data_IF_334185366754
#
_entry.id   IF_334185366754
#
_cell.length_a   1.000
_cell.length_b   1.000
_cell.length_c   1.000
_cell.angle_alpha   90.00
_cell.angle_beta   90.00
_cell.angle_gamma   90.00
#
_symmetry.space_group_name_H-M   'P 1'
#
loop_
_entity.id
_entity.type
_entity.pdbx_description
1 polymer ?
#
# COMPACT_ATOMS: atom_id res chain seq x y z
N UNK A 1 6.21 26.68 -14.57
CA UNK A 1 5.34 25.76 -15.29
C UNK A 1 5.83 24.28 -13.80
N UNK A 2 4.87 24.37 -12.96
CA UNK A 2 5.54 23.42 -11.69
C UNK A 2 4.83 23.52 -11.09
N UNK A 3 3.67 22.34 -11.45
CA UNK A 3 2.59 21.56 -10.80
C UNK A 3 2.76 20.93 -9.81
N UNK A 4 3.17 21.09 -8.54
CA UNK A 4 3.66 20.34 -7.53
C UNK A 4 2.37 19.13 -7.19
N UNK A 5 3.41 17.86 -7.26
CA UNK A 5 2.58 17.06 -6.55
C UNK A 5 2.25 16.39 -5.29
N UNK A 6 1.29 17.61 -4.48
CA UNK A 6 1.22 17.19 -3.06
C UNK A 6 0.86 15.57 -2.75
N UNK A 7 1.96 15.33 -2.07
CA UNK A 7 1.69 14.16 -1.03
C UNK A 7 0.53 14.14 -0.44
N UNK A 8 -0.93 13.54 -1.14
CA UNK A 8 -1.91 13.73 -0.26
C UNK A 8 -1.91 12.92 1.27
N UNK A 9 -1.89 13.27 2.01
CA UNK A 9 -1.93 12.42 3.47
C UNK A 9 -3.59 11.99 3.14
N UNK A 10 -3.26 10.67 3.06
CA UNK A 10 -4.31 9.73 3.58
C UNK A 10 -4.90 10.56 5.09
N UNK A 11 -5.53 11.20 4.86
CA UNK A 11 -6.71 11.33 6.25
C UNK A 11 -7.38 10.30 6.94
N UNK A 12 -7.48 9.93 8.28
CA UNK A 12 -8.05 8.88 8.81
C UNK A 12 -9.71 8.45 8.25
N UNK A 13 -10.29 9.75 7.19
CA UNK A 13 -11.48 9.63 6.47
C UNK A 13 -11.51 8.64 5.91
N UNK A 14 -10.07 7.60 5.58
CA UNK A 14 -10.61 6.85 4.15
C UNK A 14 -10.59 5.43 5.08
N UNK A 15 -10.21 5.40 6.35
CA UNK A 15 -10.79 4.29 7.71
C UNK A 15 -12.19 4.16 8.27
N UNK A 16 -12.28 5.48 8.17
CA UNK A 16 -14.17 6.25 8.89
C UNK A 16 -15.23 5.51 8.31
N UNK A 17 -14.97 5.29 6.76
CA UNK A 17 -16.25 4.85 6.21
C UNK A 17 -16.38 3.36 6.07
N UNK A 18 -15.63 3.15 6.96
CA UNK A 18 -15.88 1.34 6.69
C UNK A 18 -17.19 0.71 7.66
N UNK A 19 -18.08 1.84 8.18
CA UNK A 19 -19.52 1.38 8.87
C UNK A 19 -20.15 1.89 8.27
N UNK A 20 -20.67 1.73 6.98
CA UNK A 20 -21.89 2.17 5.98
C UNK A 20 -22.48 0.56 6.03
N UNK A 21 -24.17 0.61 5.93
CA UNK A 21 -24.83 -0.07 5.57
C UNK A 21 -24.82 -0.71 4.01
N UNK A 22 -23.81 -1.21 3.48
CA UNK A 22 -23.95 -1.81 2.11
C UNK A 22 -25.30 -1.91 1.65
N UNK A 23 -26.17 -2.43 2.21
CA UNK A 23 -27.81 -2.91 1.44
C UNK A 23 -28.28 -1.44 0.77
N UNK A 24 -28.03 -0.33 1.57
CA UNK A 24 -28.48 1.13 1.31
C UNK A 24 -27.30 2.14 0.99
N UNK A 25 -25.97 1.50 0.89
CA UNK A 25 -24.84 2.39 0.00
C UNK A 25 -25.11 2.89 -1.20
N UNK A 26 -25.25 3.76 -2.17
CA UNK A 26 -25.54 4.09 -3.18
C UNK A 26 -24.31 4.43 -3.65
N UNK A 27 -24.18 4.29 -5.14
CA UNK A 27 -23.14 5.08 -5.95
C UNK A 27 -22.92 6.26 -5.78
N UNK A 28 -23.47 7.11 -5.70
CA UNK A 28 -23.63 8.24 -5.41
C UNK A 28 -23.48 8.75 -4.44
N UNK A 29 -23.34 8.04 -3.48
CA UNK A 29 -23.33 8.60 -1.84
C UNK A 29 -21.23 7.97 -2.13
N UNK A 30 -21.01 6.72 -2.57
CA UNK A 30 -19.85 6.05 -2.71
C UNK A 30 -18.98 7.44 -3.49
N UNK A 31 -19.69 7.86 -4.43
CA UNK A 31 -18.82 9.10 -5.25
C UNK A 31 -18.47 10.15 -4.36
N UNK A 32 -19.85 10.81 -3.79
CA UNK A 32 -19.33 12.10 -2.90
C UNK A 32 -17.87 11.48 -1.92
N UNK A 33 -18.06 9.80 -1.29
CA UNK A 33 -17.00 10.09 -0.09
C UNK A 33 -16.18 9.59 -0.24
N UNK A 34 -15.42 9.44 -1.66
CA UNK A 34 -14.31 9.43 -2.28
C UNK A 34 -13.95 10.28 -3.46
N UNK A 35 -14.83 11.18 -3.04
CA UNK A 35 -14.31 12.57 -4.22
C UNK A 35 -14.41 12.23 -6.18
N UNK A 36 -15.23 11.43 -6.07
CA UNK A 36 -15.63 10.91 -7.61
C UNK A 36 -16.22 11.95 -8.38
N UNK A 37 -16.36 12.78 -9.39
CA UNK A 37 -16.76 13.44 -10.15
C UNK A 37 -17.15 12.94 -11.54
N UNK A 38 -17.92 12.29 -11.83
CA UNK A 38 -18.62 11.71 -12.71
C UNK A 38 -19.54 12.35 -13.07
N UNK A 39 -19.88 12.61 -14.37
CA UNK A 39 -21.10 13.52 -14.30
C UNK A 39 -22.25 12.39 -14.81
N UNK A 40 -23.59 12.93 -14.16
CA UNK A 40 -24.48 11.83 -14.08
C UNK A 40 -25.13 11.70 -15.09
N UNK A 41 -25.60 10.35 -15.79
CA UNK A 41 -25.68 9.85 -16.77
C UNK A 41 -24.86 9.36 -17.97
N UNK A 42 -23.84 9.78 -17.67
CA UNK A 42 -22.85 9.47 -18.54
C UNK A 42 -22.44 7.85 -18.90
N UNK A 43 -21.63 7.87 -19.95
CA UNK A 43 -21.25 6.50 -20.07
C UNK A 43 -20.33 6.35 -18.47
N UNK A 44 -19.56 6.90 -18.42
CA UNK A 44 -18.45 6.40 -17.54
C UNK A 44 -19.26 6.78 -15.97
N UNK A 45 -20.18 6.95 -16.07
CA UNK A 45 -20.81 6.96 -15.13
C UNK A 45 -21.83 5.68 -14.81
N UNK A 46 -22.07 5.44 -15.84
CA UNK A 46 -22.72 3.83 -15.50
C UNK A 46 -22.21 3.15 -15.36
N UNK A 47 -20.52 3.19 -16.29
CA UNK A 47 -19.83 2.08 -16.31
C UNK A 47 -19.04 2.02 -14.85
N UNK A 48 -18.59 3.13 -14.10
CA UNK A 48 -18.21 3.05 -13.03
C UNK A 48 -19.14 2.57 -12.01
N UNK A 49 -20.48 3.13 -12.00
CA UNK A 49 -21.75 2.57 -11.33
C UNK A 49 -22.12 0.58 -11.21
N UNK A 50 -21.64 0.44 -12.69
CA UNK A 50 -21.73 -1.33 -12.97
C UNK A 50 -20.89 -2.25 -11.63
N UNK A 51 -19.38 -1.45 -11.90
CA UNK A 51 -18.26 -1.75 -11.45
C UNK A 51 -18.43 -1.96 -9.74
N UNK A 52 -18.74 -0.91 -9.12
CA UNK A 52 -18.80 -0.79 -8.05
C UNK A 52 -20.28 -1.87 -7.29
N UNK A 53 -21.45 -1.67 -8.32
CA UNK A 53 -22.78 -2.69 -8.06
C UNK A 53 -21.98 -3.96 -8.20
N UNK A 54 -20.68 -4.64 -8.96
CA UNK A 54 -19.77 -5.78 -8.46
C UNK A 54 -19.19 -6.14 -7.55
N UNK A 55 -18.41 -4.48 -7.06
CA UNK A 55 -17.77 -4.73 -5.87
C UNK A 55 -18.74 -4.59 -4.42
N UNK A 56 -19.62 -4.40 -4.34
CA UNK A 56 -20.95 -4.52 -3.46
C UNK A 56 -21.00 -5.99 -3.30
N UNK A 57 -21.37 -6.75 -4.36
CA UNK A 57 -21.65 -8.06 -4.41
C UNK A 57 -20.68 -9.00 -4.02
N UNK A 58 -19.46 -8.87 -4.40
CA UNK A 58 -17.72 -9.24 -4.31
C UNK A 58 -17.73 -9.42 -2.29
N UNK A 59 -18.27 -8.02 -2.07
CA UNK A 59 -18.25 -8.29 -0.34
C UNK A 59 -18.86 -8.82 0.30
N UNK A 60 -20.25 -8.85 -0.24
CA UNK A 60 -21.24 -9.35 0.30
C UNK A 60 -21.07 -11.40 0.41
N UNK A 61 -20.51 -11.87 -1.03
CA UNK A 61 -20.46 -13.23 -1.15
C UNK A 61 -18.66 -13.31 -0.16
N UNK A 62 -18.10 -12.62 -0.12
CA UNK A 62 -16.51 -13.02 0.78
C UNK A 62 -16.98 -12.74 2.22
N UNK A 63 -17.92 -12.02 2.76
CA UNK A 63 -18.02 -11.80 4.38
C UNK A 63 -19.17 -13.23 4.58
N UNK A 64 -19.85 -13.30 3.68
CA UNK A 64 -21.04 -14.94 3.66
C UNK A 64 -19.96 -15.95 3.98
N UNK A 65 -18.91 -16.16 2.96
CA UNK A 65 -17.83 -17.06 2.75
C UNK A 65 -16.96 -17.15 4.37
N UNK A 66 -16.38 -15.85 4.61
CA UNK A 66 -15.64 -15.61 5.93
C UNK A 66 -16.48 -16.18 6.83
N UNK A 67 -17.48 -15.98 7.06
CA UNK A 67 -18.62 -16.35 8.17
C UNK A 67 -18.49 -17.87 8.41
N UNK A 68 -18.71 -18.71 7.06
CA UNK A 68 -19.12 -19.97 6.94
C UNK A 68 -17.63 -20.51 7.42
N UNK A 69 -16.58 -20.09 6.72
CA UNK A 69 -15.15 -20.67 6.70
C UNK A 69 -14.18 -20.00 8.80
N UNK A 70 -15.00 -19.52 9.25
CA UNK A 70 -14.52 -18.92 10.60
C UNK A 70 -13.19 -17.95 10.63
N UNK A 71 -13.37 -17.11 9.63
CA UNK A 71 -12.20 -16.32 9.14
C UNK A 71 -12.60 -15.16 10.07
N UNK A 72 -11.52 -14.65 10.78
CA UNK A 72 -11.45 -13.43 11.77
C UNK A 72 -11.75 -11.99 10.90
N UNK A 73 -11.75 -11.90 9.71
CA UNK A 73 -11.69 -10.97 8.55
C UNK A 73 -13.04 -10.31 7.82
N UNK A 74 -13.50 -9.41 7.62
CA UNK A 74 -14.83 -8.72 6.71
C UNK A 74 -14.02 -8.29 5.64
N UNK A 75 -14.74 -8.29 4.77
CA UNK A 75 -14.64 -7.20 3.35
C UNK A 75 -15.55 -5.84 3.86
N UNK A 76 -14.92 -4.30 3.53
CA UNK A 76 -15.51 -3.24 3.85
C UNK A 76 -15.52 -2.34 2.33
N UNK A 77 -16.08 -1.63 2.42
CA UNK A 77 -16.02 -0.31 1.46
C UNK A 77 -14.71 0.32 1.07
N UNK A 78 -14.39 0.39 0.23
CA UNK A 78 -12.59 0.81 -0.33
C UNK A 78 -12.59 1.55 -1.59
N UNK A 79 -11.71 2.64 -1.82
CA UNK A 79 -11.60 3.62 -2.85
C UNK A 79 -11.24 2.94 -4.12
N UNK A 80 -11.54 1.42 -4.48
CA UNK A 80 -11.31 0.53 -5.55
C UNK A 80 -12.34 -0.04 -6.07
N UNK A 81 -13.61 -0.02 -5.55
CA UNK A 81 -14.83 -0.13 -5.85
C UNK A 81 -15.70 0.04 -7.09
N UNK A 82 -15.12 1.29 -8.01
CA UNK A 82 -15.08 1.62 -9.23
C UNK A 82 -14.46 1.68 -9.98
N UNK A 83 -12.91 0.64 -9.87
CA UNK A 83 -11.91 0.36 -10.68
C UNK A 83 -12.03 -1.33 -11.55
N UNK A 84 -11.73 -1.02 -12.30
CA UNK A 84 -11.61 -2.98 -13.64
C UNK A 84 -10.64 -3.05 -12.68
N UNK A 85 -10.34 -4.54 -13.27
CA UNK A 85 -8.85 -5.57 -13.17
C UNK A 85 -7.58 -4.69 -13.44
N UNK A 86 -7.72 -3.87 -14.54
CA UNK A 86 -6.57 -3.36 -15.19
C UNK A 86 -6.27 -2.15 -13.89
N UNK A 87 -7.08 -1.29 -13.86
CA UNK A 87 -6.72 -0.02 -13.18
C UNK A 87 -6.03 -0.53 -12.13
N UNK A 88 -6.92 -1.86 -11.30
CA UNK A 88 -6.23 -2.18 -9.71
C UNK A 88 -5.13 -2.80 -9.91
N UNK A 89 -4.32 -3.39 -10.94
CA UNK A 89 -3.06 -3.85 -11.35
C UNK A 89 -1.96 -2.86 -11.71
N UNK A 90 -2.89 -1.72 -12.11
CA UNK A 90 -1.18 -0.90 -12.24
C UNK A 90 -0.55 -0.62 -10.94
N UNK A 91 -1.37 -0.57 -9.90
CA UNK A 91 -1.26 -0.01 -8.43
C UNK A 91 -0.10 -1.23 -8.04
N UNK A 92 0.17 -2.15 -8.48
CA UNK A 92 1.05 -3.81 -8.44
C UNK A 92 2.59 -3.43 -8.88
N UNK A 93 2.83 -2.48 -8.19
CA UNK A 93 4.06 -2.05 -8.55
C UNK A 93 5.39 -3.13 -8.47
N UNK A 94 5.40 -3.74 -7.07
CA UNK A 94 6.16 -4.51 -7.37
C UNK A 94 6.35 -5.97 -8.33
N UNK A 95 6.77 -6.49 -9.00
CA UNK A 95 6.63 -7.61 -10.13
C UNK A 95 7.98 -8.96 -9.72
N UNK A 96 7.48 -9.95 -8.99
CA UNK A 96 8.45 -11.18 -8.54
C UNK A 96 8.60 -11.45 -9.84
N UNK A 97 10.27 -11.22 -10.05
CA UNK A 97 11.12 -11.90 -11.00
C UNK A 97 11.67 -13.22 -11.21
N UNK A 98 11.28 -14.42 -11.48
CA UNK A 98 11.19 -15.36 -11.25
C UNK A 98 12.81 -15.76 -12.08
N UNK A 99 13.38 -14.91 -12.60
CA UNK A 99 15.16 -15.12 -13.16
C UNK A 99 16.01 -14.66 -12.04
N UNK A 100 15.39 -13.70 -10.60
CA UNK A 100 16.32 -13.44 -9.77
C UNK A 100 16.39 -14.09 -8.65
N UNK A 101 16.22 -15.81 -8.62
CA UNK A 101 16.71 -16.23 -7.70
C UNK A 101 18.68 -16.80 -7.69
N UNK A 102 19.44 -16.01 -8.66
CA UNK A 102 20.96 -15.84 -8.70
C UNK A 102 21.57 -14.15 -8.58
N UNK A 103 20.40 -13.50 -8.07
CA UNK A 103 21.58 -12.35 -7.66
C UNK A 103 22.28 -12.93 -5.65
N UNK A 104 23.55 -12.63 -6.16
CA UNK A 104 24.35 -12.34 -5.17
C UNK A 104 23.67 -11.33 -3.98
N UNK A 105 22.79 -10.89 -4.12
CA UNK A 105 22.23 -9.95 -2.94
C UNK A 105 22.95 -10.48 -1.40
N UNK A 106 23.61 -9.96 -0.69
CA UNK A 106 23.74 -10.36 0.79
C UNK A 106 22.64 -10.79 1.29
N UNK A 107 22.93 -12.59 1.11
CA UNK A 107 21.61 -12.74 2.06
C UNK A 107 22.22 -12.47 3.60
N UNK A 108 21.57 -11.29 3.75
CA UNK A 108 21.09 -12.10 5.48
C UNK A 108 20.63 -12.64 5.81
N UNK A 109 21.34 -13.80 5.66
CA UNK A 109 20.64 -14.96 6.75
C UNK A 109 20.22 -14.44 8.43
N UNK A 110 18.95 -14.09 8.46
CA UNK A 110 18.99 -14.27 9.91
C UNK A 110 19.66 -15.42 10.36
N UNK A 111 20.72 -15.03 10.67
CA UNK A 111 21.48 -15.77 11.60
C UNK A 111 21.28 -15.60 12.96
N UNK A 112 20.57 -16.13 13.36
CA UNK A 112 19.93 -16.49 14.68
C UNK A 112 21.42 -16.68 15.92
N UNK A 113 22.73 -16.68 14.92
CA UNK A 113 23.96 -16.16 15.51
C UNK A 113 24.10 -14.48 15.60
N UNK A 114 23.15 -14.28 17.04
CA UNK A 114 23.60 -14.23 18.08
C UNK A 114 21.79 -14.27 19.13
N UNK A 115 21.47 -15.82 19.00
CA UNK A 115 20.47 -15.91 20.01
C UNK A 115 21.42 -16.57 21.04
N UNK A 116 22.60 -16.45 21.71
CA UNK A 116 22.82 -16.97 22.92
C UNK A 116 22.48 -16.30 24.17
N UNK A 117 21.37 -15.93 23.93
CA UNK A 117 20.88 -15.53 25.16
C UNK A 117 19.55 -15.26 24.98
N UNK A 118 18.71 -16.34 25.33
CA UNK A 118 17.45 -16.15 25.83
C UNK A 118 16.37 -15.23 25.26
N UNK A 119 16.00 -14.87 24.29
CA UNK A 119 14.70 -13.97 23.20
C UNK A 119 13.49 -15.45 23.67
N UNK A 120 13.13 -15.67 24.80
CA UNK A 120 11.54 -15.30 24.67
C UNK A 120 10.94 -14.63 25.25
N UNK A 121 11.62 -13.71 25.13
CA UNK A 121 10.60 -12.22 25.15
C UNK A 121 9.44 -12.18 24.40
N UNK A 122 8.83 -12.33 24.97
CA UNK A 122 7.12 -12.09 24.50
C UNK A 122 7.19 -11.17 23.57
N UNK A 123 6.26 -11.03 22.53
CA UNK A 123 6.82 -10.12 21.74
C UNK A 123 6.11 -9.01 22.37
N UNK A 124 6.82 -8.00 22.74
CA UNK A 124 6.47 -7.12 23.57
C UNK A 124 5.81 -5.94 23.18
N UNK A 125 4.89 -5.71 24.12
CA UNK A 125 3.86 -4.45 23.49
C UNK A 125 4.50 -3.10 22.52
N UNK A 126 5.96 -3.09 22.75
CA UNK A 126 7.02 -2.49 21.21
C UNK A 126 6.23 -2.65 20.08
N UNK A 127 5.48 -4.00 19.57
CA UNK A 127 5.54 -3.98 17.87
C UNK A 127 3.85 -3.25 18.17
N UNK A 128 2.76 -3.21 19.02
CA UNK A 128 1.77 -2.85 19.01
C UNK A 128 1.92 -1.32 19.39
N UNK A 129 2.96 -0.45 20.18
CA UNK A 129 3.31 0.85 20.56
C UNK A 129 3.30 1.48 19.06
N UNK A 130 4.27 0.78 18.06
CA UNK A 130 4.42 1.13 16.67
C UNK A 130 3.03 1.47 15.63
N UNK A 131 1.77 0.57 16.12
CA UNK A 131 1.03 0.85 15.24
C UNK A 131 -0.17 1.09 16.13
N UNK A 132 -0.43 1.68 17.15
CA UNK A 132 -1.25 1.98 18.16
C UNK A 132 -1.32 3.43 18.74
N UNK A 133 -1.05 4.15 18.43
CA UNK A 133 -1.30 5.64 18.15
C UNK A 133 -0.14 6.54 17.78
N UNK A 134 0.78 6.07 17.17
CA UNK A 134 1.96 7.08 16.84
C UNK A 134 2.15 6.26 15.39
N UNK A 135 1.80 5.29 14.80
CA UNK A 135 1.64 5.08 12.93
C UNK A 135 2.23 6.09 12.07
N UNK A 136 3.31 5.81 11.59
CA UNK A 136 3.75 7.23 10.55
C UNK A 136 2.11 7.36 10.14
N UNK A 137 1.82 8.34 9.20
CA UNK A 137 0.97 8.82 8.50
C UNK A 137 1.11 7.88 7.48
N UNK A 138 0.09 7.20 7.12
CA UNK A 138 -0.05 6.45 6.06
C UNK A 138 0.22 6.72 4.75
N UNK A 139 1.57 6.12 4.28
CA UNK A 139 1.36 7.06 2.79
C UNK A 139 0.28 6.19 1.60
N UNK A 140 -0.03 7.02 0.77
CA UNK A 140 -0.93 6.83 -0.05
C UNK A 140 -0.10 6.74 -1.31
N UNK A 141 -0.07 5.59 -2.16
CA UNK A 141 0.76 5.41 -3.94
C UNK A 141 0.25 6.04 -4.96
N UNK A 142 -1.56 6.59 -4.55
CA UNK A 142 -1.98 7.08 -5.14
C UNK A 142 -2.06 6.05 -6.51
N UNK A 143 -2.25 6.76 -7.82
CA UNK A 143 -2.61 6.23 -8.64
C UNK A 143 -1.20 5.51 -9.33
N UNK A 144 -0.14 5.39 -8.74
CA UNK A 144 1.47 4.60 -9.08
C UNK A 144 1.60 3.47 -8.58
N UNK A 145 2.39 2.87 -9.57
CA UNK A 145 2.36 1.82 -8.77
C UNK A 145 3.99 1.89 -8.38
N UNK A 146 3.98 2.54 -7.18
CA UNK A 146 4.73 2.77 -6.59
C UNK A 146 5.80 2.13 -5.17
N UNK A 147 4.06 1.16 -4.87
CA UNK A 147 4.60 0.21 -3.22
C UNK A 147 6.09 0.04 -3.20
N UNK A 148 6.62 -0.92 -3.92
CA UNK A 148 8.16 -0.92 -3.40
C UNK A 148 9.00 0.01 -3.19
N UNK A 149 8.64 1.70 -3.39
CA UNK A 149 9.49 2.46 -3.09
C UNK A 149 8.83 3.46 -1.33
N UNK A 150 7.36 3.11 -1.40
CA UNK A 150 6.91 3.38 -0.67
C UNK A 150 7.22 2.47 1.08
N UNK A 151 7.49 1.17 0.26
CA UNK A 151 7.61 0.08 1.67
C UNK A 151 9.23 0.11 1.43
N UNK A 152 10.28 0.52 0.97
CA UNK A 152 11.85 0.60 1.12
C UNK A 152 11.93 1.80 2.46
N UNK A 153 10.56 3.24 1.96
CA UNK A 153 11.19 4.35 2.80
C UNK A 153 10.27 3.84 4.40
N UNK A 154 9.35 3.50 3.67
CA UNK A 154 8.92 3.01 5.61
C UNK A 154 9.86 2.32 6.39
N UNK A 155 10.36 1.15 5.72
CA UNK A 155 11.43 0.39 6.52
C UNK A 155 12.86 1.19 7.19
N UNK A 156 13.62 2.10 6.19
CA UNK A 156 14.19 2.71 6.58
C UNK A 156 14.09 4.18 7.50
N UNK A 157 12.96 4.55 7.69
CA UNK A 157 12.33 5.04 8.86
C UNK A 157 12.04 5.22 9.92
N UNK A 158 11.73 3.40 9.87
CA UNK A 158 11.29 2.50 10.96
C UNK A 158 12.85 1.87 11.78
N UNK A 159 13.71 1.83 10.89
CA UNK A 159 15.46 1.89 11.32
C UNK A 159 15.80 3.26 11.57
N UNK A 160 15.83 4.47 11.17
CA UNK A 160 16.47 5.47 11.61
C UNK A 160 15.28 6.02 12.89
N UNK A 161 14.40 5.65 13.10
CA UNK A 161 13.58 6.32 14.63
C UNK A 161 14.21 5.07 15.85
N UNK A 162 14.36 3.44 15.24
CA UNK A 162 14.72 2.92 16.31
C UNK A 162 16.75 3.09 16.76
N UNK A 163 17.42 4.21 15.97
CA UNK A 163 18.83 4.83 16.07
C UNK A 163 18.29 6.30 16.56
N UNK A 164 17.16 6.71 17.19
CA UNK A 164 16.93 8.06 17.83
C UNK A 164 16.55 9.13 17.11
N UNK A 165 16.68 9.12 15.69
CA UNK A 165 16.34 9.77 15.16
C UNK A 165 14.69 10.44 14.97
N UNK A 166 13.80 11.44 15.11
CA UNK A 166 12.98 11.82 15.27
C UNK A 166 11.91 11.64 14.42
N UNK A 167 10.91 11.53 14.45
CA UNK A 167 9.88 10.89 13.44
C UNK A 167 9.30 11.86 12.37
N UNK A 168 9.40 12.77 12.71
CA UNK A 168 9.83 14.42 11.42
C UNK A 168 10.41 14.13 11.05
N UNK A 169 11.51 13.32 10.54
CA UNK A 169 12.67 13.29 9.54
C UNK A 169 11.94 12.32 8.13
N UNK A 170 11.43 12.44 7.44
CA UNK A 170 10.88 11.59 6.37
C UNK A 170 11.67 11.62 4.96
N UNK A 171 11.65 10.57 4.89
CA UNK A 171 12.66 9.41 3.74
C UNK A 171 11.34 10.17 2.39
N UNK A 172 11.91 10.71 0.85
CA UNK A 172 11.62 10.76 0.15
C UNK A 172 11.42 9.38 -1.04
N UNK A 173 10.17 9.22 -0.40
CA UNK A 173 9.44 8.04 -1.65
C UNK A 173 9.58 8.48 -2.60
N UNK A 174 9.52 10.03 -3.26
CA UNK A 174 9.61 10.52 -4.54
C UNK A 174 10.98 10.59 -5.17
N UNK A 175 12.01 10.71 -4.53
CA UNK A 175 13.26 10.57 -4.93
C UNK A 175 13.52 9.38 -5.70
N UNK A 176 13.04 8.08 -4.64
CA UNK A 176 13.27 6.74 -5.10
C UNK A 176 12.13 6.60 -6.59
N UNK A 177 11.31 6.71 -6.91
CA UNK A 177 10.55 6.84 -7.68
C UNK A 177 10.96 7.67 -8.92
N UNK A 178 11.97 8.47 -8.61
CA UNK A 178 12.25 9.74 -10.21
C UNK A 178 13.62 9.51 -10.06
N UNK A 179 14.39 8.69 -9.17
CA UNK A 179 16.05 8.38 -9.54
C UNK A 179 16.44 7.06 -9.31
N UNK A 180 15.86 6.24 -8.74
CA UNK A 180 16.39 4.73 -8.91
C UNK A 180 16.99 4.10 -10.46
N UNK A 181 17.73 4.17 -10.65
CA UNK A 181 18.00 3.53 -11.77
C UNK A 181 17.69 1.59 -11.67
N UNK A 182 17.15 1.57 -12.93
CA UNK A 182 16.72 0.01 -13.20
C UNK A 182 17.06 -0.74 -14.49
N UNK A 183 17.83 -0.50 -14.67
CA UNK A 183 19.01 -1.20 -16.25
C UNK A 183 18.90 -2.23 -16.57
N UNK A 184 18.11 -3.32 -15.18
CA UNK A 184 18.11 -4.67 -15.80
C UNK A 184 16.45 -4.94 -15.51
N UNK A 185 15.58 -3.88 -15.33
CA UNK A 185 14.24 -3.94 -15.66
C UNK A 185 13.62 -5.40 -14.25
N UNK A 186 14.35 -4.42 -13.20
CA UNK A 186 14.70 -6.02 -12.03
C UNK A 186 13.21 -5.21 -11.24
N UNK A 187 11.91 -6.47 -11.35
CA UNK A 187 10.39 -5.99 -10.27
C UNK A 187 9.74 -5.09 -11.31
N UNK A 188 10.33 -4.43 -13.00
CA UNK A 188 9.01 -3.53 -13.76
C UNK A 188 10.60 -2.68 -14.85
N UNK A 189 9.77 -1.31 -15.06
CA UNK A 189 10.77 -0.70 -15.60
C UNK A 189 11.08 0.91 -14.77
N UNK A 190 10.98 0.71 -13.23
CA UNK A 190 11.11 2.01 -12.62
C UNK A 190 10.25 2.66 -12.49
N UNK A 191 10.30 3.61 -10.96
CA UNK A 191 8.99 4.57 -11.27
C UNK A 191 8.01 4.13 -11.17
N UNK A 192 6.59 4.57 -11.33
CA UNK A 192 5.37 3.90 -11.58
C UNK A 192 5.45 2.44 -11.73
N UNK A 193 6.02 2.35 -12.71
CA UNK A 193 5.96 1.08 -13.50
C UNK A 193 6.51 0.15 -12.61
N UNK A 194 6.97 -0.20 -11.16
CA UNK A 194 7.48 -0.84 -10.44
C UNK A 194 9.02 -1.19 -10.64
N UNK A 195 9.82 -1.30 -9.19
CA UNK A 195 10.71 -1.95 -9.44
C UNK A 195 10.83 -2.80 -8.28
N UNK A 196 12.48 -3.10 -7.36
CA UNK A 196 12.03 -3.42 -6.15
C UNK A 196 12.91 -3.09 -5.24
N UNK A 197 12.53 -3.37 -3.73
CA UNK A 197 12.84 -2.52 -2.40
C UNK A 197 14.32 -2.41 -2.17
N UNK A 198 14.99 -3.96 -3.20
CA UNK A 198 17.06 -4.32 -3.38
C UNK A 198 17.43 -2.44 -3.82
N UNK A 199 17.02 -2.59 -5.30
CA UNK A 199 17.36 -1.39 -5.88
C UNK A 199 16.80 -0.17 -5.06
N UNK A 200 16.02 0.09 -4.08
CA UNK A 200 15.85 1.28 -3.56
C UNK A 200 16.75 1.28 -2.23
N UNK A 201 17.04 0.23 -1.80
CA UNK A 201 18.33 0.09 -0.68
C UNK A 201 19.58 0.08 -1.04
N UNK A 202 19.97 -0.23 -2.19
CA UNK A 202 21.23 0.21 -3.06
C UNK A 202 21.33 1.61 -3.51
N UNK A 203 19.97 2.30 -3.86
CA UNK A 203 20.50 3.99 -4.36
C UNK A 203 20.57 4.95 -2.62
N UNK A 204 19.59 4.30 -2.01
CA UNK A 204 19.85 4.94 -0.78
C UNK A 204 21.20 5.16 0.18
N UNK A 205 22.02 3.75 -0.08
CA UNK A 205 23.28 3.46 0.82
C UNK A 205 24.33 4.24 -0.11
N UNK A 206 24.31 4.63 -1.72
CA UNK A 206 24.87 5.38 -2.38
C UNK A 206 25.24 6.97 -2.49
#
# INVERSE_FOLDING_TARGET
>A
LLSGASALRASSATFAKSKVNLNTYSFDQYSRDYGRSYAAGSAEYRHRAALFQSAVQEIHATNARNQREGRAWAAGVHPFMDWTVEERRSLNGYKPSRTHRQGKGVAFIHTEASASGRAASTMNATVRSFLSETAPALRNQGNCGSCWAISAVEAVEAQLQRQGVPKSVKVSAQALVDCVPNPQHCGGDGGCQGATGELAYSFMRD
#
